data_IF_585361727793
#
_entry.id   IF_585361727793
#
_cell.length_a   1.000
_cell.length_b   1.000
_cell.length_c   1.000
_cell.angle_alpha   90.00
_cell.angle_beta   90.00
_cell.angle_gamma   90.00
#
_symmetry.space_group_name_H-M   'P 1'
#
loop_
_entity.id
_entity.type
_entity.pdbx_description
1 polymer ?
#
# COMPACT_ATOMS: atom_id res chain seq x y z
N UNK A 1 -28.80 16.94 -36.30
CA UNK A 1 -28.61 17.59 -37.31
C UNK A 1 -28.88 18.81 -37.11
N UNK A 2 -30.23 19.32 -37.58
CA UNK A 2 -30.79 20.81 -37.56
C UNK A 2 -30.52 21.50 -36.69
N UNK A 3 -30.26 21.45 -35.24
CA UNK A 3 -30.32 22.04 -34.09
C UNK A 3 -28.96 23.17 -34.16
N UNK A 4 -27.50 22.47 -34.81
CA UNK A 4 -26.72 22.91 -34.99
C UNK A 4 -26.38 23.84 -35.98
N UNK A 5 -27.42 23.82 -37.12
CA UNK A 5 -27.15 24.23 -38.23
C UNK A 5 -28.05 25.86 -38.00
N UNK A 6 -29.02 26.06 -37.31
CA UNK A 6 -29.96 27.02 -36.84
C UNK A 6 -28.84 27.87 -36.09
N UNK A 7 -28.04 27.36 -35.13
CA UNK A 7 -27.21 27.91 -34.22
C UNK A 7 -26.20 28.52 -34.84
N UNK A 8 -25.70 28.09 -35.90
CA UNK A 8 -24.51 28.32 -36.81
C UNK A 8 -24.96 30.14 -37.43
N UNK A 9 -26.14 30.62 -37.76
CA UNK A 9 -26.92 31.40 -38.36
C UNK A 9 -26.67 32.45 -37.26
N UNK A 10 -26.53 32.85 -36.58
CA UNK A 10 -27.16 33.52 -35.25
C UNK A 10 -25.96 34.27 -34.63
N UNK A 11 -24.79 33.82 -34.27
CA UNK A 11 -23.59 34.28 -33.47
C UNK A 11 -22.40 33.75 -33.71
N UNK A 12 -21.81 33.58 -35.38
CA UNK A 12 -21.51 32.61 -35.82
C UNK A 12 -19.46 32.91 -35.14
N UNK A 13 -18.35 33.57 -34.57
CA UNK A 13 -17.78 33.99 -34.18
C UNK A 13 -17.34 32.68 -33.09
N UNK A 14 -17.75 32.90 -32.30
CA UNK A 14 -17.94 32.41 -30.78
C UNK A 14 -18.02 30.73 -30.94
N UNK A 15 -18.86 30.43 -31.58
CA UNK A 15 -19.72 28.93 -31.22
C UNK A 15 -18.64 28.49 -31.99
N UNK A 16 -18.45 28.85 -33.64
CA UNK A 16 -17.20 27.86 -34.46
C UNK A 16 -16.05 27.88 -33.67
N UNK A 17 -15.44 28.75 -33.23
CA UNK A 17 -14.10 28.25 -31.97
C UNK A 17 -14.90 27.23 -31.06
N UNK A 18 -15.65 27.52 -30.23
CA UNK A 18 -16.17 26.44 -29.72
C UNK A 18 -15.99 24.72 -30.05
N UNK A 19 -16.70 24.68 -30.76
CA UNK A 19 -16.64 23.78 -31.87
C UNK A 19 -15.47 23.16 -32.40
N UNK A 20 -14.85 23.41 -32.27
CA UNK A 20 -13.06 23.59 -33.23
C UNK A 20 -12.54 23.20 -31.90
N UNK A 21 -12.23 24.00 -30.41
CA UNK A 21 -11.16 23.36 -29.42
C UNK A 21 -12.27 22.35 -29.04
N UNK A 22 -13.52 21.69 -29.14
CA UNK A 22 -14.11 20.73 -28.89
C UNK A 22 -13.58 19.64 -29.39
N UNK A 23 -13.73 19.63 -30.47
CA UNK A 23 -13.12 18.62 -31.64
C UNK A 23 -11.89 18.40 -31.45
N UNK A 24 -10.91 19.38 -31.17
CA UNK A 24 -9.66 19.47 -30.58
C UNK A 24 -9.52 18.20 -29.43
N UNK A 25 -10.06 18.84 -28.42
CA UNK A 25 -10.54 18.21 -27.31
C UNK A 25 -10.34 16.69 -27.20
N UNK A 26 -11.95 16.16 -27.75
CA UNK A 26 -12.36 14.88 -28.23
C UNK A 26 -11.19 14.25 -29.01
N UNK A 27 -10.41 14.72 -29.74
CA UNK A 27 -9.40 13.88 -30.48
C UNK A 27 -8.10 13.78 -30.24
N UNK A 28 -7.36 15.13 -29.11
CA UNK A 28 -6.91 14.51 -27.63
C UNK A 28 -6.96 13.50 -26.63
N UNK A 29 -8.31 13.45 -26.33
CA UNK A 29 -8.80 12.42 -25.83
C UNK A 29 -8.68 11.06 -25.97
N UNK A 30 -9.31 11.05 -27.22
CA UNK A 30 -9.22 9.51 -28.14
C UNK A 30 -8.00 8.96 -28.16
N UNK A 31 -7.34 10.05 -28.64
CA UNK A 31 -6.00 9.65 -28.57
C UNK A 31 -5.02 8.94 -27.24
N UNK A 32 -5.05 9.57 -26.01
CA UNK A 32 -5.13 9.37 -25.01
C UNK A 32 -5.42 7.77 -24.56
N UNK A 33 -6.67 7.85 -25.22
CA UNK A 33 -7.47 6.51 -24.86
C UNK A 33 -7.04 5.46 -25.70
N UNK A 34 -6.39 5.63 -26.73
CA UNK A 34 -5.87 4.64 -27.99
C UNK A 34 -4.58 4.39 -27.03
N UNK A 35 -3.43 4.88 -26.72
CA UNK A 35 -2.26 5.18 -26.12
C UNK A 35 -2.37 3.99 -24.61
N UNK A 36 -3.57 4.43 -23.92
CA UNK A 36 -4.07 3.74 -22.78
C UNK A 36 -4.61 2.67 -23.00
N UNK A 37 -5.13 1.93 -24.18
CA UNK A 37 -5.53 0.86 -24.48
C UNK A 37 -4.83 -0.21 -25.04
N UNK A 38 -3.25 0.35 -25.72
CA UNK A 38 -1.82 -0.21 -26.12
C UNK A 38 -1.61 -0.49 -24.99
N UNK A 39 -1.30 -0.10 -24.53
CA UNK A 39 -0.62 -0.13 -23.00
C UNK A 39 -1.41 -0.71 -21.71
N UNK A 40 -2.39 -1.27 -22.27
CA UNK A 40 -3.12 -2.11 -21.12
C UNK A 40 -2.83 -3.60 -22.17
N UNK A 41 -2.99 -3.36 -23.14
CA UNK A 41 -3.08 -4.78 -24.47
C UNK A 41 -1.02 -5.27 -24.18
N UNK A 42 -0.73 -4.11 -23.97
CA UNK A 42 0.96 -4.72 -24.04
C UNK A 42 1.36 -5.80 -22.49
N UNK A 43 0.53 -4.74 -21.20
CA UNK A 43 0.92 -5.26 -19.93
C UNK A 43 0.20 -6.97 -19.67
N UNK A 44 -1.00 -6.73 -20.57
CA UNK A 44 -2.06 -8.05 -20.64
C UNK A 44 -1.03 -9.22 -21.41
N UNK A 45 -0.40 -8.50 -22.43
CA UNK A 45 0.37 -9.89 -22.93
C UNK A 45 1.83 -9.95 -22.53
N UNK A 46 2.26 -9.00 -21.41
CA UNK A 46 3.75 -9.32 -20.65
C UNK A 46 3.23 -10.59 -19.58
N UNK A 47 1.93 -10.19 -19.04
CA UNK A 47 1.30 -10.96 -17.57
C UNK A 47 1.29 -12.68 -18.27
N UNK A 48 0.49 -11.95 -19.63
CA UNK A 48 0.24 -13.43 -20.20
C UNK A 48 1.52 -14.41 -20.27
N UNK A 49 2.73 -13.66 -20.96
CA UNK A 49 4.37 -14.48 -21.23
C UNK A 49 4.27 -14.98 -19.78
N UNK A 50 4.70 -14.46 -18.64
CA UNK A 50 5.10 -14.67 -17.20
C UNK A 50 4.46 -15.49 -17.11
N UNK A 51 2.63 -15.88 -17.00
CA UNK A 51 2.00 -16.70 -16.44
C UNK A 51 1.88 -18.40 -17.53
N UNK A 52 2.38 -17.44 -18.61
CA UNK A 52 2.46 -18.64 -19.42
C UNK A 52 4.32 -19.82 -19.26
N UNK A 53 5.15 -18.84 -19.07
CA UNK A 53 6.34 -19.58 -18.24
C UNK A 53 6.49 -20.37 -17.41
N UNK A 54 4.98 -20.67 -16.65
CA UNK A 54 5.01 -21.42 -15.92
C UNK A 54 4.02 -22.17 -15.98
N UNK A 55 3.52 -22.55 -17.26
CA UNK A 55 3.05 -23.24 -17.75
C UNK A 55 3.30 -24.70 -17.96
N UNK A 56 3.20 -25.32 -16.54
CA UNK A 56 3.09 -26.67 -16.41
C UNK A 56 3.65 -27.41 -15.24
N UNK A 57 4.56 -26.04 -14.10
CA UNK A 57 4.87 -26.51 -12.69
C UNK A 57 3.86 -25.62 -11.73
N UNK A 58 3.16 -26.20 -10.66
CA UNK A 58 2.37 -25.62 -9.75
C UNK A 58 3.05 -24.52 -9.40
N UNK A 59 2.62 -23.04 -9.08
CA UNK A 59 3.35 -22.27 -8.89
C UNK A 59 3.84 -22.57 -7.22
N UNK A 60 4.93 -21.60 -6.85
CA UNK A 60 5.58 -22.41 -5.64
C UNK A 60 4.85 -21.54 -4.49
N UNK A 61 4.16 -20.65 -4.42
CA UNK A 61 3.39 -19.82 -3.98
C UNK A 61 2.11 -19.20 -4.83
N UNK A 62 0.96 -18.47 -4.07
CA UNK A 62 -0.34 -18.26 -4.23
C UNK A 62 -0.45 -17.02 -3.24
N UNK A 63 -0.62 -15.94 -4.09
CA UNK A 63 -1.14 -14.82 -3.20
C UNK A 63 -1.88 -14.41 -1.89
N UNK A 64 -2.76 -15.45 -2.40
CA UNK A 64 -4.25 -15.33 -1.78
C UNK A 64 -4.88 -13.99 -1.74
N UNK A 65 -5.86 -13.54 -0.84
CA UNK A 65 -6.95 -12.31 -0.66
C UNK A 65 -6.25 -10.98 -0.26
N UNK A 66 -5.21 -10.93 0.70
CA UNK A 66 -5.16 -9.94 1.28
C UNK A 66 -4.39 -9.21 0.24
N UNK A 67 -4.39 -7.79 0.61
CA UNK A 67 -3.83 -6.89 -0.42
C UNK A 67 -3.02 -6.06 0.55
N UNK A 68 -2.05 -5.35 -0.40
CA UNK A 68 -0.63 -4.36 0.30
C UNK A 68 -1.47 -3.24 0.97
N UNK A 69 -0.60 -2.78 2.23
CA UNK A 69 -1.06 -1.49 2.49
C UNK A 69 -0.33 -0.69 1.84
N UNK A 70 1.07 -1.11 1.28
CA UNK A 70 2.60 -0.19 1.24
C UNK A 70 3.11 -0.65 0.18
N UNK A 71 3.93 -0.70 -0.66
CA UNK A 71 4.71 -1.10 -1.86
C UNK A 71 5.26 -2.44 -1.49
N UNK A 72 5.25 -3.41 -1.83
CA UNK A 72 5.59 -5.17 -1.78
C UNK A 72 5.27 -5.63 -0.08
N UNK A 73 4.03 -4.81 0.59
CA UNK A 73 4.28 -5.48 1.89
C UNK A 73 4.19 -7.01 2.33
N UNK A 74 3.30 -7.54 1.88
CA UNK A 74 3.03 -8.88 2.07
C UNK A 74 4.53 -9.66 1.08
N UNK A 75 5.38 -9.85 0.65
CA UNK A 75 6.39 -10.15 -0.33
C UNK A 75 7.52 -9.89 1.09
N UNK A 76 7.71 -8.57 1.47
CA UNK A 76 8.14 -8.45 2.61
C UNK A 76 8.15 -9.38 3.81
N UNK A 77 7.22 -9.20 4.18
CA UNK A 77 6.11 -10.34 5.81
C UNK A 77 7.04 -11.56 5.22
N UNK A 78 6.76 -11.97 3.86
CA UNK A 78 6.99 -13.31 3.74
C UNK A 78 8.75 -13.95 3.96
N UNK A 79 9.23 -12.91 3.37
CA UNK A 79 11.00 -12.49 2.98
C UNK A 79 11.21 -12.74 4.78
N UNK A 80 10.53 -12.05 5.31
CA UNK A 80 11.12 -11.82 7.20
C UNK A 80 10.75 -13.15 7.89
N UNK A 81 9.82 -13.33 7.64
CA UNK A 81 9.22 -15.00 7.68
C UNK A 81 10.02 -16.00 7.44
N UNK A 82 10.29 -15.76 6.32
CA UNK A 82 11.36 -16.91 5.99
C UNK A 82 13.02 -16.92 6.37
N UNK A 83 13.19 -15.81 6.75
CA UNK A 83 14.77 -15.17 7.29
C UNK A 83 14.50 -15.61 8.68
N UNK A 84 13.25 -15.41 9.42
CA UNK A 84 13.09 -15.76 10.79
C UNK A 84 13.27 -17.36 11.28
N UNK A 85 12.56 -18.29 10.49
CA UNK A 85 12.06 -19.59 10.21
C UNK A 85 13.69 -20.23 9.76
N UNK A 86 14.69 -19.48 9.02
CA UNK A 86 15.93 -20.04 8.30
C UNK A 86 17.49 -19.79 9.71
N UNK A 87 16.73 -18.88 10.61
CA UNK A 87 17.68 -18.45 11.48
C UNK A 87 17.18 -19.56 12.96
N UNK A 88 15.97 -19.29 12.94
CA UNK A 88 15.49 -20.01 14.42
C UNK A 88 14.82 -20.80 14.68
N UNK A 89 14.19 -21.18 13.05
CA UNK A 89 12.97 -22.58 13.09
C UNK A 89 13.73 -23.87 12.60
N UNK A 90 14.63 -23.98 12.61
CA UNK A 90 15.49 -25.25 12.04
C UNK A 90 16.70 -25.52 12.56
N UNK A 91 17.09 -27.22 12.49
CA UNK A 91 18.84 -27.09 13.17
C UNK A 91 19.49 -26.51 11.79
N UNK A 92 21.01 -26.07 12.11
CA UNK A 92 21.99 -25.61 11.24
C UNK A 92 22.23 -26.42 10.11
N UNK A 93 22.51 -26.28 9.42
CA UNK A 93 23.10 -26.96 7.67
C UNK A 93 22.22 -27.78 7.29
N UNK A 94 21.10 -27.90 7.70
CA UNK A 94 19.95 -29.01 8.04
C UNK A 94 19.33 -28.76 6.38
N UNK A 95 18.81 -29.63 5.51
CA UNK A 95 18.32 -29.81 4.25
C UNK A 95 17.38 -28.61 4.08
N UNK A 96 16.35 -28.07 5.15
CA UNK A 96 15.18 -27.42 5.26
C UNK A 96 15.90 -25.70 5.74
N UNK A 97 17.24 -25.82 5.97
CA UNK A 97 17.79 -24.16 6.30
C UNK A 97 18.39 -24.01 5.01
N UNK A 98 19.17 -24.70 4.16
CA UNK A 98 19.65 -25.05 2.52
C UNK A 98 18.39 -24.16 1.59
N UNK A 99 17.24 -25.07 1.86
CA UNK A 99 15.89 -24.72 1.05
C UNK A 99 15.59 -23.25 0.95
N UNK A 100 15.56 -22.48 2.64
CA UNK A 100 14.80 -20.90 3.02
C UNK A 100 15.83 -20.70 2.54
N UNK A 101 17.54 -20.47 2.95
CA UNK A 101 18.72 -19.69 2.06
C UNK A 101 18.70 -19.47 0.88
N UNK A 102 18.22 -20.44 -0.17
CA UNK A 102 17.97 -20.53 -1.09
C UNK A 102 16.95 -20.00 -1.88
N UNK A 103 16.08 -19.63 -1.55
CA UNK A 103 14.92 -19.03 -1.82
C UNK A 103 14.99 -17.64 -1.95
N UNK A 104 15.35 -17.39 -0.27
CA UNK A 104 15.86 -15.77 0.07
C UNK A 104 17.22 -15.81 -0.78
N UNK A 105 18.08 -16.13 -1.28
CA UNK A 105 18.88 -15.57 -1.92
C UNK A 105 18.37 -15.45 -3.33
N UNK A 106 17.21 -16.14 -4.40
CA UNK A 106 17.18 -15.62 -5.31
C UNK A 106 15.88 -14.74 -5.26
N UNK A 107 15.47 -14.06 -4.03
CA UNK A 107 14.45 -13.00 -3.43
C UNK A 107 15.00 -12.15 -2.90
N UNK A 108 15.91 -11.16 -3.41
CA UNK A 108 16.77 -10.20 -2.76
C UNK A 108 15.33 -9.22 -2.12
N UNK A 109 15.69 -8.57 -1.40
CA UNK A 109 14.22 -7.78 -0.41
C UNK A 109 14.39 -6.72 -1.58
N UNK A 110 12.62 -6.43 -2.25
CA UNK A 110 12.43 -5.09 -2.75
C UNK A 110 12.83 -3.58 -2.08
N UNK A 111 12.46 -2.58 -2.82
CA UNK A 111 12.29 -1.36 -1.76
C UNK A 111 11.01 -1.59 -1.47
N UNK A 112 10.37 -0.58 -0.61
CA UNK A 112 9.17 -0.83 -0.22
C UNK A 112 8.87 -1.21 1.11
N UNK A 113 10.43 -2.27 1.80
CA UNK A 113 10.03 -2.80 2.84
C UNK A 113 9.85 -2.06 3.82
N UNK A 114 8.57 -1.35 4.16
CA UNK A 114 8.93 0.06 5.71
C UNK A 114 8.27 -0.80 6.61
N UNK A 115 8.31 -1.87 7.30
CA UNK A 115 7.89 -2.68 8.66
C UNK A 115 8.83 -2.12 9.48
N UNK A 116 9.97 -1.90 9.17
CA UNK A 116 11.09 -1.98 10.66
C UNK A 116 10.82 0.04 10.44
N UNK A 117 11.15 0.24 9.41
CA UNK A 117 10.99 2.03 9.90
C UNK A 117 9.66 2.43 10.30
N UNK A 118 8.41 1.95 10.00
CA UNK A 118 7.29 2.22 10.64
C UNK A 118 7.49 1.97 12.38
N UNK A 119 7.85 0.85 12.46
CA UNK A 119 8.23 0.38 14.16
C UNK A 119 9.12 1.18 14.48
N UNK A 120 9.93 1.73 13.64
CA UNK A 120 11.28 3.26 14.99
C UNK A 120 10.46 4.41 14.54
N UNK A 121 9.59 4.79 13.34
CA UNK A 121 8.76 5.83 13.53
C UNK A 121 7.78 6.12 14.57
N UNK A 122 6.51 4.95 15.04
CA UNK A 122 6.19 4.69 15.84
C UNK A 122 6.66 4.78 17.54
N UNK A 123 7.98 4.21 17.33
CA UNK A 123 8.66 3.89 19.05
C UNK A 123 9.21 5.62 18.95
N UNK A 124 9.45 5.94 18.29
CA UNK A 124 9.49 7.53 18.08
C UNK A 124 8.80 8.80 18.34
N UNK A 125 7.45 8.71 17.99
CA UNK A 125 6.36 9.10 18.06
C UNK A 125 5.91 8.85 19.91
N UNK A 126 5.79 7.85 19.91
CA UNK A 126 5.02 7.31 21.44
C UNK A 126 5.99 7.31 22.54
N UNK A 127 7.80 7.72 22.25
CA UNK A 127 8.38 7.68 23.43
C UNK A 127 8.66 8.87 24.47
N UNK A 128 7.99 8.11 25.64
CA UNK A 128 7.93 9.99 26.78
C UNK A 128 6.33 10.76 26.68
N UNK A 129 5.77 9.91 25.39
CA UNK A 129 4.59 10.51 25.25
C UNK A 129 3.63 10.21 26.61
N UNK A 130 2.69 10.98 27.67
CA UNK A 130 1.94 10.95 28.11
C UNK A 130 0.25 11.02 27.47
N UNK A 131 0.73 12.16 26.53
CA UNK A 131 -1.00 12.53 25.98
C UNK A 131 -0.85 12.77 24.67
N UNK A 132 -2.00 12.37 23.66
CA UNK A 132 -1.85 12.22 22.51
C UNK A 132 -1.51 13.58 21.88
N UNK A 133 -0.87 14.69 21.79
CA UNK A 133 -0.35 15.39 21.70
C UNK A 133 -0.68 15.81 19.73
N UNK A 134 -0.88 17.06 19.23
CA UNK A 134 -0.64 17.48 17.60
C UNK A 134 0.33 16.87 17.14
N UNK A 135 1.23 16.72 17.87
CA UNK A 135 2.41 16.11 16.93
C UNK A 135 2.38 14.74 16.51
N UNK A 136 1.80 13.76 17.73
CA UNK A 136 2.02 12.36 17.44
C UNK A 136 0.55 12.36 16.95
N UNK A 137 -0.54 12.90 17.00
CA UNK A 137 -1.50 12.35 16.52
C UNK A 137 -1.39 12.64 15.09
N UNK A 138 -0.61 13.82 14.32
CA UNK A 138 -0.39 13.98 13.19
C UNK A 138 0.76 12.52 12.50
N UNK A 139 1.47 12.72 13.33
CA UNK A 139 2.64 11.37 13.52
C UNK A 139 1.95 9.96 13.00
N UNK A 140 0.95 9.77 13.55
CA UNK A 140 0.31 8.24 13.43
C UNK A 140 -0.27 8.33 12.05
N UNK A 141 -1.53 9.48 12.41
CA UNK A 141 -1.83 9.88 10.62
C UNK A 141 -1.03 9.73 9.53
N UNK A 142 -0.14 10.12 9.65
CA UNK A 142 0.95 9.72 8.68
C UNK A 142 1.32 8.51 8.23
N UNK A 143 1.30 7.96 9.34
CA UNK A 143 1.65 6.06 8.95
C UNK A 143 0.26 5.54 8.78
N UNK A 144 -0.55 6.02 8.85
CA UNK A 144 -2.07 5.33 8.17
C UNK A 144 -2.92 5.33 9.04
N UNK A 145 -2.94 5.60 10.74
CA UNK A 145 -3.54 5.46 11.32
C UNK A 145 -5.26 6.34 11.51
N UNK A 146 -6.27 5.95 11.68
CA UNK A 146 -6.97 6.63 11.94
C UNK A 146 -7.47 6.60 13.19
N UNK A 147 -7.69 7.79 14.31
CA UNK A 147 -8.27 8.19 15.53
C UNK A 147 -9.17 8.71 16.34
N UNK A 148 -9.95 7.48 16.66
CA UNK A 148 -11.21 8.06 16.98
C UNK A 148 -11.32 8.19 18.96
N UNK A 149 -11.96 9.73 18.99
CA UNK A 149 -11.67 9.91 20.48
C UNK A 149 -13.04 9.14 21.35
N UNK A 150 -12.71 8.27 22.58
CA UNK A 150 -13.60 7.53 23.30
C UNK A 150 -13.70 8.02 24.50
N UNK A 151 -13.33 9.17 24.52
CA UNK A 151 -13.30 9.72 26.30
C UNK A 151 -11.72 9.73 26.70
N UNK A 152 -12.09 8.53 27.64
CA UNK A 152 -10.41 7.74 27.94
C UNK A 152 -9.63 7.05 27.08
N UNK A 153 -9.95 6.41 26.21
CA UNK A 153 -8.99 6.52 25.62
C UNK A 153 -9.40 6.37 23.80
N UNK A 154 -8.12 6.46 23.36
CA UNK A 154 -8.80 6.41 21.84
C UNK A 154 -8.18 5.56 20.88
N UNK A 155 -9.20 5.21 20.09
CA UNK A 155 -8.90 4.14 19.24
C UNK A 155 -8.33 4.19 17.90
N UNK A 156 -7.08 3.51 17.57
CA UNK A 156 -6.44 3.70 16.26
C UNK A 156 -6.88 2.55 15.50
N UNK A 157 -7.37 2.71 14.19
CA UNK A 157 -7.36 2.27 13.45
C UNK A 157 -6.26 1.66 12.18
N UNK A 158 -6.16 1.19 11.74
CA UNK A 158 -4.89 0.93 10.88
C UNK A 158 -5.24 0.64 9.39
N UNK A 159 -5.41 1.75 8.11
CA UNK A 159 -5.61 1.79 6.81
C UNK A 159 -7.00 1.31 6.59
N UNK A 160 -7.96 1.45 7.70
CA UNK A 160 -9.32 1.68 7.69
C UNK A 160 -9.63 0.12 7.77
N UNK A 161 -9.18 -0.91 8.16
CA UNK A 161 -9.60 -2.10 8.99
C UNK A 161 -9.57 -2.33 10.38
N UNK A 162 -11.02 -2.44 10.34
CA UNK A 162 -11.16 -2.85 11.80
C UNK A 162 -10.44 -4.17 12.40
N UNK A 163 -9.58 -4.92 12.00
CA UNK A 163 -8.61 -6.29 11.91
C UNK A 163 -7.92 -5.65 12.73
N UNK A 164 -7.18 -4.32 12.65
CA UNK A 164 -6.01 -3.90 13.04
C UNK A 164 -6.24 -2.62 13.78
N UNK A 165 -7.03 -2.92 15.10
CA UNK A 165 -7.43 -2.16 15.96
C UNK A 165 -6.62 -1.84 17.27
N UNK A 166 -6.39 -0.60 17.69
CA UNK A 166 -5.69 -1.01 19.15
C UNK A 166 -6.39 0.28 19.79
N UNK A 167 -6.21 -0.09 21.10
CA UNK A 167 -7.06 0.75 22.31
C UNK A 167 -5.56 1.83 23.12
N UNK A 168 -5.79 2.91 22.94
CA UNK A 168 -4.46 3.50 23.52
C UNK A 168 -5.24 4.87 24.51
N UNK A 169 -4.95 4.55 26.15
CA UNK A 169 -5.32 5.36 26.73
C UNK A 169 -5.03 7.10 26.43
N UNK A 170 -6.33 7.58 26.98
CA UNK A 170 -5.84 9.01 26.41
C UNK A 170 -4.97 10.08 27.57
N UNK A 171 -4.40 9.40 28.85
CA UNK A 171 -3.30 9.76 29.92
C UNK A 171 -2.41 8.49 30.09
N UNK A 172 -0.90 8.23 29.60
CA UNK A 172 -0.38 7.70 30.55
C UNK A 172 0.06 7.81 31.91
N UNK A 173 -0.07 7.36 32.77
CA UNK A 173 0.61 7.33 34.24
C UNK A 173 1.79 6.94 34.35
N UNK A 174 2.77 6.60 33.36
CA UNK A 174 4.29 5.95 32.80
C UNK A 174 5.27 6.30 31.92
N UNK A 175 6.04 6.78 32.00
CA UNK A 175 6.80 6.84 30.52
C UNK A 175 6.67 5.70 29.88
N UNK A 176 7.15 4.63 30.43
CA UNK A 176 6.80 3.06 29.50
C UNK A 176 5.48 2.76 28.59
N UNK A 177 4.40 3.51 29.46
CA UNK A 177 3.33 3.42 28.56
C UNK A 177 3.35 3.32 26.95
N UNK A 178 3.84 4.52 26.82
CA UNK A 178 4.07 4.54 25.05
C UNK A 178 4.40 3.66 24.05
N UNK A 179 6.20 3.42 25.06
CA UNK A 179 6.88 2.73 24.30
C UNK A 179 6.56 0.96 24.58
N UNK A 180 5.45 0.42 25.47
CA UNK A 180 5.18 -0.54 25.27
C UNK A 180 3.63 -1.05 24.43
N UNK A 181 2.87 0.28 24.07
CA UNK A 181 1.89 0.57 22.97
C UNK A 181 2.68 0.36 21.55
N UNK A 182 3.66 1.27 21.24
CA UNK A 182 4.61 0.72 20.12
C UNK A 182 5.25 -0.41 19.68
N UNK A 183 5.60 -1.18 21.21
CA UNK A 183 5.62 -2.56 20.75
C UNK A 183 4.66 -3.45 20.32
N UNK A 184 3.15 -2.93 21.47
CA UNK A 184 2.38 -4.20 20.61
C UNK A 184 1.92 -4.06 19.17
N UNK A 185 1.65 -2.39 19.02
CA UNK A 185 1.15 -2.16 17.69
C UNK A 185 1.80 -2.44 17.06
N UNK A 186 3.15 -2.64 17.22
CA UNK A 186 4.35 -2.67 15.76
C UNK A 186 4.19 -4.37 15.43
N UNK A 187 3.92 -5.33 16.73
CA UNK A 187 3.56 -6.36 16.36
C UNK A 187 2.61 -7.39 15.99
N UNK A 188 1.39 -6.25 16.01
CA UNK A 188 0.49 -5.93 15.54
C UNK A 188 -0.14 -5.85 13.97
N UNK A 189 0.98 -5.49 13.35
CA UNK A 189 0.57 -4.17 12.15
C UNK A 189 2.19 -4.73 11.38
N UNK A 190 3.11 -4.78 11.80
CA UNK A 190 4.47 -4.26 11.20
C UNK A 190 5.01 -5.39 11.38
#
# INVERSE_FOLDING_TARGET
>A
RNAIAMLRSSGSGSVDDYIRNFDEELAAREQQLQEAEHEIRRLEQELRRHSAHLGGMTPLLRSGEERDFYDNETLCILLDALQEASQRGVPGDSRRQHVLLSILKANPRPPGCLASQYRDTLKNLLRGTTTLDTRTRRGLEKLGFTITDGGKHYKLVYQGDDRYTYTLPSSGSDYRGGLNAASDIGRLMF
#
